data_IF_593230918511
#
_entry.id   IF_593230918511
#
_cell.length_a   1.000
_cell.length_b   1.000
_cell.length_c   1.000
_cell.angle_alpha   90.00
_cell.angle_beta   90.00
_cell.angle_gamma   90.00
#
_symmetry.space_group_name_H-M   'P 1'
#
loop_
_entity.id
_entity.type
_entity.pdbx_description
1 polymer ?
#
# COMPACT_ATOMS: atom_id res chain seq x y z
N UNK A 1 32.67 21.88 -0.01
CA UNK A 1 31.20 21.50 0.51
C UNK A 1 30.91 21.16 1.88
N UNK A 2 31.21 21.38 3.27
CA UNK A 2 30.80 20.67 4.29
C UNK A 2 29.41 20.38 4.29
N UNK A 3 29.18 18.93 4.74
CA UNK A 3 28.04 18.16 5.13
C UNK A 3 27.83 18.42 6.18
N UNK A 4 27.03 19.06 6.63
CA UNK A 4 26.81 19.19 8.56
C UNK A 4 25.15 18.48 8.81
N UNK A 5 26.32 17.09 9.98
CA UNK A 5 25.50 16.11 10.42
C UNK A 5 24.42 16.79 11.56
N UNK A 6 23.44 16.81 11.48
CA UNK A 6 22.23 17.12 12.79
C UNK A 6 22.02 16.25 13.29
N UNK A 7 22.28 16.70 14.84
CA UNK A 7 22.76 15.57 16.10
C UNK A 7 21.34 15.11 16.86
N UNK A 8 21.09 14.55 16.36
CA UNK A 8 19.46 13.94 17.24
C UNK A 8 19.30 13.96 18.92
N UNK A 9 19.45 14.40 19.53
CA UNK A 9 19.83 14.77 21.06
C UNK A 9 18.67 13.47 21.58
N UNK A 10 19.48 12.41 22.53
CA UNK A 10 18.21 11.57 23.16
C UNK A 10 18.01 12.43 24.41
N UNK A 11 16.79 12.04 25.17
CA UNK A 11 16.22 12.77 25.96
C UNK A 11 15.84 11.33 26.66
N UNK A 12 16.43 11.23 27.81
CA UNK A 12 16.59 9.99 28.47
C UNK A 12 15.73 10.67 30.22
N UNK A 13 14.52 10.56 30.09
CA UNK A 13 13.83 11.10 31.30
C UNK A 13 12.61 9.84 31.90
N UNK A 14 13.01 8.91 32.77
CA UNK A 14 12.35 8.24 33.73
C UNK A 14 11.70 9.08 34.48
N UNK A 15 10.56 9.21 34.72
CA UNK A 15 9.68 8.93 36.33
C UNK A 15 8.96 7.87 36.33
N UNK A 16 9.10 7.51 37.42
CA UNK A 16 8.23 6.38 37.95
C UNK A 16 7.25 6.97 37.90
N UNK A 17 6.08 6.14 37.69
CA UNK A 17 4.23 6.30 37.54
C UNK A 17 3.98 5.18 38.14
N UNK A 18 3.17 5.14 38.96
CA UNK A 18 2.15 4.43 39.67
C UNK A 18 1.01 3.51 38.49
N UNK A 19 1.50 2.08 38.91
CA UNK A 19 0.12 1.41 37.87
C UNK A 19 -1.29 1.97 38.66
N UNK A 20 -1.98 2.62 37.76
CA UNK A 20 -3.56 2.79 37.72
C UNK A 20 -3.91 2.03 36.49
N UNK A 21 -4.06 0.91 36.39
CA UNK A 21 -5.63 -0.17 35.58
C UNK A 21 -6.37 1.09 35.08
N UNK A 22 -6.21 1.44 34.03
CA UNK A 22 -7.41 1.90 33.49
C UNK A 22 -7.39 1.25 32.69
N UNK A 23 -8.67 0.27 33.25
CA UNK A 23 -9.06 -0.79 32.10
C UNK A 23 -9.89 0.33 31.30
N UNK A 24 -9.56 0.03 30.35
CA UNK A 24 -9.94 0.56 28.65
C UNK A 24 -11.26 -0.09 28.15
N UNK A 25 -12.17 0.53 28.55
CA UNK A 25 -13.78 -0.27 28.52
C UNK A 25 -13.91 -0.05 26.67
N UNK A 26 -12.95 -1.13 25.86
CA UNK A 26 -13.24 -0.84 24.54
C UNK A 26 -14.56 -1.40 24.46
N UNK A 27 -15.02 0.09 24.22
CA UNK A 27 -16.67 0.05 23.57
C UNK A 27 -16.44 -1.47 22.53
N UNK A 28 -17.75 -1.78 22.36
CA UNK A 28 -18.10 -2.67 21.20
C UNK A 28 -18.38 -1.52 19.97
N UNK A 29 -17.83 -2.13 18.74
CA UNK A 29 -17.55 -1.26 17.81
C UNK A 29 -19.41 -0.71 17.97
N UNK A 30 -20.06 0.27 17.25
CA UNK A 30 -21.54 1.19 17.12
C UNK A 30 -21.93 -0.29 16.22
N UNK A 31 -23.42 -0.63 16.28
CA UNK A 31 -24.01 -1.94 15.73
C UNK A 31 -23.61 -1.23 14.11
N UNK A 32 -22.71 -2.13 13.34
CA UNK A 32 -22.44 -1.78 12.51
C UNK A 32 -23.66 -2.24 11.48
N UNK A 33 -24.35 -1.82 11.05
CA UNK A 33 -25.92 -2.02 10.44
C UNK A 33 -25.36 -2.79 9.08
N UNK A 34 -25.75 -4.58 8.71
CA UNK A 34 -25.49 -5.32 7.86
C UNK A 34 -25.42 -4.15 6.82
N UNK A 35 -24.26 -3.87 6.27
CA UNK A 35 -24.73 -3.53 4.54
C UNK A 35 -24.50 -4.29 3.80
N UNK A 36 -25.02 -4.06 2.86
CA UNK A 36 -25.28 -4.98 1.61
C UNK A 36 -24.10 -5.46 0.97
N UNK A 37 -23.68 -6.33 0.10
CA UNK A 37 -22.38 -6.32 -0.69
C UNK A 37 -22.48 -5.29 -1.30
N UNK A 38 -21.49 -4.14 -1.63
CA UNK A 38 -21.42 -3.27 -2.69
C UNK A 38 -21.22 -4.01 -4.34
N UNK A 39 -22.10 -2.92 -4.84
CA UNK A 39 -22.60 -3.64 -6.63
C UNK A 39 -21.72 -2.61 -7.42
N UNK A 40 -20.47 -3.56 -7.54
CA UNK A 40 -19.68 -2.71 -8.70
C UNK A 40 -19.77 -2.92 -9.66
N UNK A 41 -19.45 -2.23 -11.05
CA UNK A 41 -19.37 -2.16 -11.87
C UNK A 41 -18.73 -3.49 -12.83
N UNK A 42 -19.01 -4.14 -13.99
CA UNK A 42 -18.64 -5.57 -14.12
C UNK A 42 -17.14 -4.97 -14.65
N UNK A 43 -16.31 -4.32 -14.94
CA UNK A 43 -15.50 -3.52 -15.27
C UNK A 43 -14.48 -4.00 -14.09
N UNK A 44 -14.77 -4.32 -12.69
CA UNK A 44 -13.81 -4.22 -11.71
C UNK A 44 -14.11 -5.99 -11.20
N UNK A 45 -12.47 -6.58 -11.33
CA UNK A 45 -12.94 -7.33 -10.59
C UNK A 45 -12.61 -7.81 -9.14
N UNK A 46 -14.04 -7.95 -8.66
CA UNK A 46 -13.81 -8.70 -7.05
C UNK A 46 -12.89 -9.48 -6.43
N UNK A 47 -12.13 -9.96 -5.76
CA UNK A 47 -11.58 -10.70 -4.82
C UNK A 47 -11.59 -10.63 -3.55
N UNK A 48 -11.72 -11.29 -2.31
CA UNK A 48 -11.89 -11.89 -1.24
C UNK A 48 -10.32 -12.67 -0.84
N UNK A 49 -9.90 -11.96 0.39
CA UNK A 49 -8.88 -12.08 1.19
C UNK A 49 -9.15 -12.36 2.40
N UNK A 50 -9.17 -13.51 2.96
CA UNK A 50 -9.67 -13.75 4.54
C UNK A 50 -8.27 -14.44 5.52
N UNK A 51 -8.41 -13.78 6.24
CA UNK A 51 -7.23 -14.27 7.08
C UNK A 51 -7.53 -14.81 8.24
N UNK A 52 -8.71 -15.55 8.55
CA UNK A 52 -8.48 -16.41 9.24
C UNK A 52 -10.10 -17.18 9.07
N UNK A 53 -10.01 -18.61 9.24
CA UNK A 53 -11.83 -19.20 9.54
C UNK A 53 -12.41 -18.73 10.90
N UNK A 54 -13.39 -17.95 10.20
CA UNK A 54 -14.95 -17.69 11.13
C UNK A 54 -15.97 -17.90 10.92
N UNK A 55 -16.88 -17.84 11.55
CA UNK A 55 -18.61 -18.13 11.46
C UNK A 55 -18.95 -16.52 10.64
N UNK A 56 -17.96 -15.82 10.96
CA UNK A 56 -18.91 -14.58 10.63
C UNK A 56 -17.75 -13.43 10.06
N UNK A 57 -17.75 -12.88 9.28
CA UNK A 57 -16.42 -11.78 8.15
C UNK A 57 -17.12 -10.30 7.96
N UNK A 58 -15.94 -9.71 8.56
CA UNK A 58 -16.04 -7.97 8.23
C UNK A 58 -15.61 -7.89 7.32
N UNK A 59 -15.87 -7.07 6.37
CA UNK A 59 -15.09 -6.96 5.03
C UNK A 59 -14.66 -5.80 4.27
N UNK A 60 -13.38 -5.31 4.46
CA UNK A 60 -12.91 -4.38 4.34
C UNK A 60 -12.58 -3.89 2.87
N UNK A 61 -13.01 -2.79 1.81
CA UNK A 61 -12.67 -2.19 1.03
C UNK A 61 -11.07 -1.85 0.64
N UNK A 62 -10.52 -2.72 -0.25
CA UNK A 62 -9.53 -2.10 -0.75
C UNK A 62 -9.47 -1.90 -2.02
N UNK A 63 -8.77 -0.72 -2.66
CA UNK A 63 -8.39 -0.67 -4.58
C UNK A 63 -6.80 -1.23 -4.19
N UNK A 64 -6.90 -1.90 -4.96
CA UNK A 64 -5.60 -3.26 -5.60
C UNK A 64 -4.84 -2.46 -7.18
N UNK A 65 -3.85 -1.94 -7.19
CA UNK A 65 -3.38 -1.78 -8.78
C UNK A 65 -2.25 -2.69 -8.53
N UNK A 66 -1.84 -3.50 -10.01
CA UNK A 66 -0.81 -4.00 -10.33
C UNK A 66 -0.15 -3.11 -11.54
N UNK A 67 1.15 -2.79 -12.16
CA UNK A 67 2.02 -2.21 -12.82
C UNK A 67 3.22 -3.31 -12.93
N UNK A 68 3.68 -2.74 -14.58
CA UNK A 68 4.97 -3.20 -14.47
C UNK A 68 5.56 -2.07 -15.06
N UNK A 69 6.85 -1.66 -14.11
CA UNK A 69 7.53 -0.53 -14.92
C UNK A 69 8.77 -0.81 -15.01
N UNK A 70 8.94 0.27 -16.43
CA UNK A 70 10.15 -0.18 -17.01
C UNK A 70 11.07 1.10 -16.94
N UNK A 71 12.53 0.58 -16.29
CA UNK A 71 13.27 1.67 -16.49
C UNK A 71 14.35 1.15 -17.26
N UNK A 72 14.63 2.49 -18.02
CA UNK A 72 15.77 2.54 -18.76
C UNK A 72 16.32 3.40 -18.91
N UNK A 73 18.14 3.04 -19.18
CA UNK A 73 18.65 4.14 -19.40
C UNK A 73 20.17 3.34 -19.88
N UNK A 74 20.28 3.54 -21.72
CA UNK A 74 20.75 3.31 -22.52
C UNK A 74 22.01 3.56 -22.37
N UNK A 75 22.83 4.98 -21.84
CA UNK A 75 23.66 5.72 -21.46
C UNK A 75 24.27 4.85 -20.19
N UNK A 76 23.59 4.24 -19.54
CA UNK A 76 24.01 3.36 -18.24
C UNK A 76 24.41 1.81 -18.19
N UNK A 77 23.03 1.60 -19.44
CA UNK A 77 23.04 0.26 -19.44
C UNK A 77 22.12 -0.32 -18.92
N UNK A 78 21.11 0.35 -18.16
CA UNK A 78 20.08 0.26 -17.47
C UNK A 78 18.74 -0.41 -18.83
N UNK A 79 18.24 -0.89 -18.72
CA UNK A 79 16.92 -2.45 -18.95
C UNK A 79 16.46 -2.73 -18.13
N UNK A 80 15.95 -2.76 -17.18
CA UNK A 80 14.93 -3.40 -16.11
C UNK A 80 13.46 -3.30 -16.01
N UNK A 81 13.08 -4.19 -15.76
CA UNK A 81 11.17 -4.36 -16.05
C UNK A 81 11.41 -4.91 -14.33
N UNK A 82 10.52 -4.53 -13.57
CA UNK A 82 9.80 -4.91 -12.33
C UNK A 82 8.18 -4.68 -12.39
N UNK A 83 7.30 -5.64 -11.94
CA UNK A 83 6.20 -5.68 -11.77
C UNK A 83 5.89 -5.29 -9.79
N UNK A 84 5.20 -4.37 -9.95
CA UNK A 84 4.60 -4.05 -8.61
C UNK A 84 3.30 -4.49 -8.40
N UNK A 85 2.18 -4.54 -7.19
CA UNK A 85 1.35 -4.24 -6.44
C UNK A 85 1.13 -3.18 -5.10
N UNK A 86 0.17 -2.50 -5.25
CA UNK A 86 -0.18 -1.93 -4.48
C UNK A 86 -1.43 -1.87 -4.06
N UNK A 87 -1.87 -1.62 -2.62
CA UNK A 87 -3.32 -1.80 -2.30
C UNK A 87 -3.45 -0.10 -1.86
N UNK A 88 -5.04 0.36 -1.63
CA UNK A 88 -5.20 1.54 -1.09
C UNK A 88 -6.25 1.34 -0.07
N UNK A 89 -6.34 1.71 0.84
CA UNK A 89 -7.77 1.27 1.97
C UNK A 89 -8.89 2.15 1.21
N UNK A 90 -9.91 1.99 1.40
CA UNK A 90 -10.87 2.60 0.94
C UNK A 90 -12.36 2.84 2.23
N UNK A 91 -12.35 4.06 2.47
CA UNK A 91 -13.33 4.61 3.59
C UNK A 91 -14.33 5.28 2.79
N UNK A 92 -16.08 4.95 3.34
CA UNK A 92 -16.67 5.70 2.55
C UNK A 92 -16.71 7.15 2.59
N UNK A 93 -16.20 7.85 3.79
CA UNK A 93 -16.12 9.46 3.29
C UNK A 93 -14.94 9.97 2.62
N UNK A 94 -14.08 9.05 1.73
CA UNK A 94 -13.18 9.29 0.99
C UNK A 94 -13.80 9.90 -0.63
N UNK A 95 -13.46 11.00 -1.07
CA UNK A 95 -14.01 11.49 -1.84
C UNK A 95 -13.25 11.54 -3.30
N UNK A 96 -11.53 10.85 -2.90
CA UNK A 96 -10.63 10.95 -4.21
C UNK A 96 -9.56 9.91 -3.26
N UNK A 97 -8.93 8.96 -4.08
CA UNK A 97 -7.54 8.58 -3.78
C UNK A 97 -6.17 9.34 -3.47
N UNK A 98 -5.77 8.85 -2.61
CA UNK A 98 -4.54 9.77 -2.03
C UNK A 98 -3.43 8.81 -2.50
N UNK A 99 -2.43 8.52 -3.69
CA UNK A 99 -1.74 7.57 -3.87
C UNK A 99 -0.46 7.59 -3.24
N UNK A 100 0.25 8.59 -2.40
CA UNK A 100 0.96 8.50 -1.02
C UNK A 100 0.49 7.64 0.00
N UNK A 101 -0.62 6.90 0.25
CA UNK A 101 -1.24 6.34 1.46
C UNK A 101 -1.22 4.82 0.59
N UNK A 102 -0.25 4.65 -0.91
CA UNK A 102 -0.62 3.06 -1.11
C UNK A 102 0.29 2.71 -0.14
N UNK A 103 0.16 0.94 -0.03
CA UNK A 103 1.09 0.14 0.94
C UNK A 103 1.52 -1.04 -0.42
N UNK A 104 2.63 -1.46 -0.43
CA UNK A 104 3.12 -2.70 -0.99
C UNK A 104 2.19 -4.06 -1.04
N UNK A 105 1.82 -4.36 -2.04
CA UNK A 105 0.90 -5.60 -1.56
C UNK A 105 1.21 -6.76 -2.26
N UNK A 106 1.89 -7.67 -2.19
CA UNK A 106 2.10 -8.99 -2.36
C UNK A 106 1.26 -10.22 -2.09
N UNK A 107 0.33 -10.42 -2.17
CA UNK A 107 -0.64 -11.24 -1.60
C UNK A 107 -0.78 -11.80 -2.93
N UNK A 108 -1.25 -13.06 -3.11
CA UNK A 108 -1.85 -14.15 -4.31
C UNK A 108 -2.89 -14.88 -4.02
N UNK A 109 -3.01 -15.05 -2.43
CA UNK A 109 -4.02 -16.03 -2.35
C UNK A 109 -5.42 -15.02 -2.24
N UNK A 110 -6.11 -15.20 -3.20
CA UNK A 110 -7.42 -14.53 -3.26
C UNK A 110 -8.33 -15.55 -3.76
N UNK A 111 -9.78 -15.43 -2.95
CA UNK A 111 -11.08 -16.45 -2.89
C UNK A 111 -11.70 -14.88 -4.27
N UNK A 112 -11.92 -16.04 -5.37
CA UNK A 112 -13.18 -15.41 -5.94
C UNK A 112 -14.34 -15.06 -5.92
N UNK A 113 -14.84 -15.66 -4.81
CA UNK A 113 -16.34 -16.20 -4.12
C UNK A 113 -16.26 -15.62 -2.75
N UNK A 114 -17.10 -14.73 -2.35
CA UNK A 114 -17.49 -14.48 -0.80
C UNK A 114 -17.73 -15.83 0.07
N UNK A 115 -17.62 -15.76 0.83
CA UNK A 115 -17.30 -16.48 2.10
C UNK A 115 -19.27 -16.40 2.80
N UNK A 116 -19.81 -17.41 3.05
CA UNK A 116 -21.12 -17.16 4.15
C UNK A 116 -21.11 -16.25 5.28
N UNK A 117 -21.85 -15.80 5.54
CA UNK A 117 -22.19 -14.91 6.27
C UNK A 117 -20.86 -13.31 6.47
N UNK A 118 -20.66 -13.10 4.96
CA UNK A 118 -19.75 -12.01 4.71
C UNK A 118 -20.45 -10.63 4.99
N UNK A 119 -19.95 -9.40 5.78
CA UNK A 119 -20.58 -8.06 5.95
C UNK A 119 -19.83 -7.10 5.31
N UNK A 120 -20.06 -6.31 5.15
CA UNK A 120 -19.27 -5.54 4.34
C UNK A 120 -19.11 -3.93 4.76
N UNK A 121 -17.91 -3.39 5.29
CA UNK A 121 -18.15 -1.70 5.44
C UNK A 121 -18.37 -0.83 4.09
N UNK A 122 -18.93 -0.06 4.25
CA UNK A 122 -19.37 0.73 3.25
C UNK A 122 -17.92 1.40 1.70
N UNK A 123 -18.14 1.92 0.55
CA UNK A 123 -17.70 2.19 -0.04
C UNK A 123 -17.74 3.59 -0.33
N UNK A 124 -16.55 4.14 -0.72
CA UNK A 124 -16.94 5.28 -1.54
C UNK A 124 -17.53 5.70 -2.70
N UNK A 125 -18.33 6.44 -2.84
CA UNK A 125 -19.15 6.34 -3.85
C UNK A 125 -18.63 6.88 -5.33
N UNK A 126 -17.55 7.05 -5.33
CA UNK A 126 -16.71 7.35 -6.95
C UNK A 126 -16.50 5.87 -7.45
N UNK A 127 -16.16 4.79 -6.23
CA UNK A 127 -15.41 3.45 -7.12
C UNK A 127 -17.04 2.98 -7.46
N UNK A 128 -17.90 3.04 -7.28
CA UNK A 128 -19.06 2.44 -8.31
C UNK A 128 -19.27 2.97 -9.46
N UNK A 129 -18.46 4.01 -10.03
CA UNK A 129 -18.37 4.59 -11.41
C UNK A 129 -17.26 4.49 -12.40
N UNK A 130 -17.96 3.33 -13.36
CA UNK A 130 -16.38 3.23 -14.27
C UNK A 130 -15.71 4.59 -14.77
N UNK A 131 -16.27 6.09 -15.31
CA UNK A 131 -15.72 6.74 -15.84
C UNK A 131 -14.69 7.12 -14.57
N UNK A 132 -14.93 7.34 -13.19
CA UNK A 132 -13.86 7.50 -11.79
C UNK A 132 -12.65 6.65 -12.33
N UNK A 133 -13.08 5.16 -12.21
CA UNK A 133 -12.62 4.14 -11.84
C UNK A 133 -11.21 4.25 -12.96
N UNK A 134 -12.17 4.51 -14.11
CA UNK A 134 -10.78 4.93 -15.50
C UNK A 134 -9.52 6.32 -15.18
N UNK A 135 -10.45 7.40 -14.81
CA UNK A 135 -9.24 8.18 -14.42
C UNK A 135 -8.53 7.85 -13.19
N UNK A 136 -9.14 7.27 -12.24
CA UNK A 136 -8.20 6.55 -11.22
C UNK A 136 -7.25 5.47 -11.44
N UNK A 137 -7.44 5.02 -12.95
CA UNK A 137 -6.51 4.35 -13.27
C UNK A 137 -5.27 5.02 -13.96
N UNK A 138 -5.85 6.34 -14.99
CA UNK A 138 -4.97 7.15 -15.58
C UNK A 138 -3.69 7.92 -14.38
N UNK A 139 -4.55 8.33 -13.49
CA UNK A 139 -4.38 9.07 -12.25
C UNK A 139 -2.77 8.26 -11.78
N UNK A 140 -2.87 7.28 -11.24
CA UNK A 140 -2.15 5.99 -10.69
C UNK A 140 -1.05 5.77 -12.00
N UNK A 141 -1.24 5.84 -12.95
CA UNK A 141 0.13 5.14 -13.61
C UNK A 141 1.02 6.90 -14.01
N UNK A 142 0.02 7.91 -13.93
CA UNK A 142 0.74 9.57 -13.61
C UNK A 142 1.63 9.59 -12.34
N UNK A 143 1.15 9.16 -11.67
CA UNK A 143 1.60 9.15 -10.38
C UNK A 143 3.02 8.24 -10.30
N UNK A 144 2.69 7.03 -11.12
CA UNK A 144 3.78 5.94 -11.01
C UNK A 144 4.92 6.24 -11.42
N UNK A 145 4.75 6.97 -13.18
CA UNK A 145 5.71 7.50 -13.82
C UNK A 145 6.56 8.71 -13.50
N UNK A 146 6.08 9.31 -12.44
CA UNK A 146 6.87 10.30 -12.07
C UNK A 146 7.40 10.10 -10.67
N UNK A 147 7.10 9.02 -9.82
CA UNK A 147 7.30 9.02 -8.70
C UNK A 147 8.25 7.61 -8.17
N UNK A 148 7.92 6.72 -9.32
CA UNK A 148 8.80 5.10 -9.26
C UNK A 148 10.13 5.54 -9.66
N UNK A 149 10.91 5.02 -8.20
CA UNK A 149 12.35 5.53 -8.42
C UNK A 149 12.87 4.22 -8.81
N UNK A 150 14.17 3.80 -9.25
CA UNK A 150 14.76 2.37 -8.99
C UNK A 150 16.32 3.32 -8.61
N UNK A 151 16.44 2.18 -7.38
CA UNK A 151 18.24 2.98 -6.86
C UNK A 151 19.06 2.05 -6.89
N UNK A 152 20.18 2.90 -7.71
CA UNK A 152 21.35 1.38 -7.77
C UNK A 152 22.48 3.01 -7.13
N UNK A 153 23.66 1.75 -6.78
CA UNK A 153 24.83 1.90 -6.05
C UNK A 153 25.94 2.06 -7.52
N UNK A 154 26.53 3.09 -7.13
CA UNK A 154 27.91 2.91 -8.34
C UNK A 154 29.17 3.42 -7.85
N UNK A 155 30.27 2.37 -8.33
CA UNK A 155 31.79 2.61 -8.15
C UNK A 155 32.24 3.52 -9.00
N UNK A 156 32.80 4.92 -8.66
CA UNK A 156 33.37 5.65 -9.47
C UNK A 156 34.76 5.11 -10.06
N UNK A 157 35.92 4.41 -9.47
CA UNK A 157 36.70 4.12 -9.27
C UNK A 157 36.52 2.75 -10.31
N UNK A 158 36.13 1.91 -9.69
CA UNK A 158 35.79 0.75 -10.48
C UNK A 158 35.26 0.80 -11.84
N UNK A 159 34.20 1.59 -12.06
CA UNK A 159 33.35 1.73 -12.81
C UNK A 159 31.82 0.73 -13.17
N UNK A 160 31.97 0.53 -12.14
CA UNK A 160 31.13 -0.84 -11.92
C UNK A 160 29.41 -0.22 -11.53
N UNK A 161 28.34 -0.31 -11.42
CA UNK A 161 27.03 -0.11 -11.09
C UNK A 161 26.14 -1.29 -10.40
N UNK A 162 26.01 -1.39 -9.04
CA UNK A 162 24.82 -2.92 -8.47
C UNK A 162 23.56 -2.97 -9.03
N UNK A 163 23.81 -4.44 -9.35
CA UNK A 163 22.34 -5.44 -9.73
C UNK A 163 21.44 -4.09 -8.94
N UNK A 164 19.85 -4.99 -9.54
CA UNK A 164 18.48 -4.17 -8.84
C UNK A 164 18.64 -5.26 -7.63
N UNK A 165 18.45 -4.36 -6.34
CA UNK A 165 17.56 -5.29 -5.15
C UNK A 165 19.29 -5.74 -4.52
N UNK A 166 20.43 -5.23 -5.06
CA UNK A 166 21.58 -5.63 -4.40
C UNK A 166 21.83 -4.08 -3.28
N UNK A 167 21.92 -4.77 -2.41
CA UNK A 167 22.01 -3.88 -0.73
C UNK A 167 23.37 -2.68 -1.04
N UNK A 168 23.53 -1.88 -0.49
CA UNK A 168 24.91 -1.12 -0.28
C UNK A 168 25.82 -1.71 0.38
N UNK A 169 25.67 -3.10 1.27
CA UNK A 169 26.46 -3.60 1.96
C UNK A 169 27.00 -4.75 1.16
N UNK A 170 26.19 -5.51 0.05
CA UNK A 170 26.41 -6.06 -0.83
C UNK A 170 27.25 -5.99 -2.08
N UNK A 171 26.91 -4.36 -2.47
CA UNK A 171 27.89 -3.57 -3.05
C UNK A 171 29.18 -3.21 -2.73
N UNK A 172 29.55 -3.16 -1.73
CA UNK A 172 30.56 -2.87 -1.16
C UNK A 172 31.81 -4.46 -1.18
N UNK A 173 32.69 -4.19 -2.30
CA UNK A 173 33.93 -5.17 -2.23
C UNK A 173 34.55 -4.31 -1.75
#
# INVERSE_FOLDING_TARGET
KKLMAHKIKNFSTNPSINKQEETIKIQPPAKIEQSVKPILTSSIAQKYLYSSQNNSYYLQGYLVFSCNIHYINITKGIDLQENQSFRIYLDESMNSIDFEEKEEFNNTSFEEKERPNSSYYPLPSFIQNEKSLKLIEKDFIDYMYRNAKLTLYKNDVLKIVSKQDETLNDFKI
#
